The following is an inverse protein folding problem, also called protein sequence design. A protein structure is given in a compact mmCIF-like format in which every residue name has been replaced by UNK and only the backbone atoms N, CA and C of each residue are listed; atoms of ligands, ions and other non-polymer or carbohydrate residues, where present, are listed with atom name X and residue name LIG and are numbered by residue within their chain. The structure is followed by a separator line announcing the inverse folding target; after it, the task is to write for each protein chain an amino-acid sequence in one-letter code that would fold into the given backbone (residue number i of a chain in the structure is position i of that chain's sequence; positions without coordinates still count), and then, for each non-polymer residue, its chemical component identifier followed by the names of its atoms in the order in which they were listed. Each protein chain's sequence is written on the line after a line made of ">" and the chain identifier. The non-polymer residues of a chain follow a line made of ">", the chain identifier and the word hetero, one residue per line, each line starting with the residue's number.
data_IF_705661495935
#
_entry.id   IF_705661495935
#
_cell.length_a   1.000
_cell.length_b   1.000
_cell.length_c   1.000
_cell.angle_alpha   90.00
_cell.angle_beta   90.00
_cell.angle_gamma   90.00
#
_symmetry.space_group_name_H-M   'P 1'
#
loop_
_entity.id
_entity.type
_entity.pdbx_description
1 polymer ?
#
# COMPACT_ATOMS: atom_id res chain seq x y z
N UNK A 1 15.84 -0.88 28.35
CA UNK A 1 14.30 -1.49 28.10
C UNK A 1 14.13 0.29 27.37
N UNK A 2 14.42 0.80 25.95
CA UNK A 2 14.11 1.85 25.39
C UNK A 2 12.69 1.32 24.80
N UNK A 3 11.34 1.81 25.45
CA UNK A 3 9.95 1.82 24.68
C UNK A 3 9.69 2.80 23.57
N UNK A 4 10.37 2.61 22.71
CA UNK A 4 10.12 3.65 21.43
C UNK A 4 8.40 3.61 21.79
N UNK A 5 7.84 4.70 21.73
CA UNK A 5 6.51 4.91 22.29
C UNK A 5 6.29 4.96 20.70
N UNK A 6 5.10 3.51 20.20
CA UNK A 6 4.68 3.76 18.89
C UNK A 6 3.41 4.89 18.88
N UNK A 7 3.85 6.03 18.58
CA UNK A 7 2.93 7.20 17.91
C UNK A 7 1.54 6.88 17.00
N UNK A 8 0.11 6.49 17.68
CA UNK A 8 -0.71 6.40 16.65
C UNK A 8 -0.77 7.90 15.62
N UNK A 9 -0.53 7.80 14.39
CA UNK A 9 -0.02 8.52 13.51
C UNK A 9 -1.58 8.60 12.87
N UNK A 10 -2.50 9.03 13.29
CA UNK A 10 -3.98 9.40 12.92
C UNK A 10 -3.95 10.60 12.35
N UNK A 11 -4.23 11.13 10.67
CA UNK A 11 -4.64 11.72 10.10
C UNK A 11 -4.32 12.13 8.71
N UNK A 12 -2.76 11.65 8.47
CA UNK A 12 -2.19 12.36 7.00
C UNK A 12 -2.77 11.29 5.95
N UNK A 13 -3.71 11.39 5.02
CA UNK A 13 -3.95 10.52 3.85
C UNK A 13 -3.14 10.93 2.87
N UNK A 14 -2.04 11.26 2.51
CA UNK A 14 -1.05 11.78 1.81
C UNK A 14 0.18 10.95 2.34
N UNK A 15 0.25 10.33 3.87
CA UNK A 15 1.52 9.69 3.92
C UNK A 15 1.48 8.22 2.97
N UNK A 16 2.38 8.01 2.29
CA UNK A 16 2.78 6.61 1.92
C UNK A 16 3.27 5.39 2.94
N UNK A 17 2.63 4.45 2.74
CA UNK A 17 2.89 3.23 3.72
C UNK A 17 3.56 1.96 3.10
N UNK A 18 5.01 1.60 3.34
CA UNK A 18 5.27 0.71 2.96
C UNK A 18 4.33 -0.94 2.35
N UNK A 19 4.51 -0.85 1.29
CA UNK A 19 3.73 -2.41 0.69
C UNK A 19 5.07 -3.35 -0.08
N UNK A 20 4.43 -4.57 -0.27
CA UNK A 20 5.19 -5.30 -0.55
C UNK A 20 4.50 -5.91 -2.00
N UNK A 21 4.70 -6.48 -2.99
CA UNK A 21 4.98 -7.66 -4.21
C UNK A 21 4.57 -8.98 -3.53
N UNK A 22 3.52 -9.41 -3.34
CA UNK A 22 3.33 -10.75 -2.12
C UNK A 22 3.44 -11.97 -3.76
N UNK A 23 2.50 -11.55 -4.41
CA UNK A 23 2.26 -12.38 -5.79
C UNK A 23 2.21 -11.54 -7.05
N UNK A 24 2.38 -12.53 -8.29
CA UNK A 24 2.45 -12.06 -9.47
C UNK A 24 1.60 -13.01 -10.66
N UNK A 25 0.85 -12.98 -10.77
CA UNK A 25 -0.60 -13.69 -11.30
C UNK A 25 -0.19 -13.13 -12.99
N UNK A 26 0.01 -14.10 -13.99
CA UNK A 26 -0.39 -13.60 -15.13
C UNK A 26 -1.40 -13.80 -15.55
N UNK A 27 -2.47 -12.81 -16.31
CA UNK A 27 -3.73 -12.74 -16.52
C UNK A 27 -4.09 -13.49 -18.46
N UNK A 28 -4.09 -12.49 -18.88
CA UNK A 28 -3.47 -12.34 -20.64
C UNK A 28 -2.11 -11.64 -21.11
N UNK A 29 -2.03 -11.81 -22.34
CA UNK A 29 -0.18 -11.38 -22.72
C UNK A 29 -0.63 -10.25 -22.94
N UNK A 30 0.95 -9.99 -21.78
CA UNK A 30 1.53 -8.64 -21.77
C UNK A 30 0.44 -7.83 -20.30
N UNK A 31 -0.01 -8.81 -19.69
CA UNK A 31 -1.47 -8.61 -18.49
C UNK A 31 -0.77 -9.27 -17.00
N UNK A 32 -0.57 -8.43 -16.05
CA UNK A 32 -0.56 -9.38 -14.92
C UNK A 32 -0.53 -8.84 -13.63
N UNK A 33 -1.69 -9.62 -12.60
CA UNK A 33 -2.26 -8.94 -11.54
C UNK A 33 -1.01 -9.27 -10.62
N UNK A 34 -0.80 -7.95 -9.85
CA UNK A 34 0.31 -7.91 -8.65
C UNK A 34 -1.07 -7.65 -7.49
N UNK A 35 -0.36 -8.75 -6.38
CA UNK A 35 -0.95 -8.62 -5.19
C UNK A 35 -0.11 -8.02 -4.26
N UNK A 36 -0.42 -6.76 -3.35
CA UNK A 36 0.32 -6.01 -2.87
C UNK A 36 -0.04 -6.23 -1.47
N UNK A 37 0.41 -6.09 -0.53
CA UNK A 37 0.53 -5.76 1.33
C UNK A 37 1.39 -5.02 1.84
N UNK A 38 0.43 -4.33 2.54
CA UNK A 38 1.74 -3.09 3.24
C UNK A 38 1.99 -4.02 4.65
N UNK A 39 3.65 -3.76 4.47
CA UNK A 39 4.34 -4.31 5.26
C UNK A 39 4.01 -4.68 6.86
N UNK A 40 3.49 -3.35 7.44
CA UNK A 40 2.83 -2.88 8.77
C UNK A 40 1.72 -4.08 9.07
N UNK A 41 1.92 -4.67 10.08
CA UNK A 41 1.13 -5.39 9.93
C UNK A 41 -0.71 -4.48 10.82
N UNK A 42 -0.78 -3.54 11.77
CA UNK A 42 -2.20 -2.85 11.87
C UNK A 42 -2.54 -2.21 11.01
N UNK A 43 -1.71 -1.39 10.16
CA UNK A 43 -2.42 -0.89 8.91
C UNK A 43 -2.88 -1.70 7.74
N UNK A 44 -2.04 -2.77 7.40
CA UNK A 44 -2.95 -4.03 7.07
C UNK A 44 -3.97 -4.79 7.64
N UNK A 45 -3.92 -4.75 9.12
CA UNK A 45 -5.66 -4.80 9.25
C UNK A 45 -6.89 -4.37 9.14
N UNK A 46 -6.15 -2.84 9.68
CA UNK A 46 -7.22 -1.55 9.69
C UNK A 46 -7.47 -1.58 8.44
N UNK A 47 -6.57 -1.37 6.99
CA UNK A 47 -6.92 -1.40 6.38
C UNK A 47 -8.52 -1.17 5.11
N UNK A 48 -8.79 -0.28 4.87
CA UNK A 48 -10.24 -0.13 4.20
C UNK A 48 -10.35 0.54 2.76
N UNK A 49 -11.49 0.53 2.01
CA UNK A 49 -11.76 1.81 1.27
C UNK A 49 -13.37 1.23 0.91
N UNK A 50 -13.58 2.66 0.07
CA UNK A 50 -15.18 3.08 -0.52
C UNK A 50 -15.15 3.00 -1.90
N UNK A 51 -16.47 2.20 -2.37
CA UNK A 51 -16.29 2.08 -3.97
C UNK A 51 -15.95 3.73 -5.28
N UNK A 52 -15.50 3.88 -5.67
CA UNK A 52 -15.13 4.87 -6.27
C UNK A 52 -13.45 5.58 -5.67
N UNK A 53 -13.48 5.12 -4.84
CA UNK A 53 -11.77 5.80 -4.74
C UNK A 53 -10.59 4.61 -5.24
N UNK A 54 -9.37 5.45 -5.69
CA UNK A 54 -8.89 4.77 -6.26
C UNK A 54 -7.21 4.70 -5.15
N UNK A 55 -6.08 4.16 -5.68
CA UNK A 55 -4.92 4.37 -5.07
C UNK A 55 -4.02 5.09 -5.37
N UNK A 56 -3.34 5.94 -4.66
CA UNK A 56 -1.15 6.57 -4.93
C UNK A 56 -0.57 5.59 -5.03
N UNK A 57 0.13 5.07 -5.99
CA UNK A 57 1.12 4.36 -6.00
C UNK A 57 2.30 5.15 -6.24
N UNK A 58 3.74 5.32 -5.35
CA UNK A 58 4.86 5.55 -5.36
C UNK A 58 5.73 4.80 -5.84
N UNK A 59 6.25 4.71 -6.60
CA UNK A 59 7.77 3.61 -6.73
C UNK A 59 9.17 4.19 -6.43
N UNK A 60 9.79 3.42 -5.46
CA UNK A 60 10.99 4.48 -5.15
C UNK A 60 12.19 4.37 -6.50
N UNK A 61 12.24 5.55 -6.92
CA UNK A 61 13.19 5.80 -8.24
C UNK A 61 12.29 6.17 -9.60
N UNK A 62 11.17 5.23 -9.42
CA UNK A 62 10.43 5.67 -10.88
C UNK A 62 9.62 7.22 -10.84
N UNK A 63 8.63 7.32 -9.30
CA UNK A 63 7.55 7.99 -9.36
C UNK A 63 6.48 8.10 -8.59
N UNK A 64 5.54 8.75 -8.96
CA UNK A 64 4.18 8.27 -8.62
C UNK A 64 2.63 8.52 -9.55
N UNK A 65 1.74 7.47 -9.48
CA UNK A 65 0.72 7.33 -10.43
C UNK A 65 -0.46 7.05 -9.63
N UNK A 66 -2.00 7.49 -9.89
CA UNK A 66 -2.83 7.10 -9.13
C UNK A 66 -3.42 5.64 -10.03
N UNK A 67 -4.43 4.48 -9.46
CA UNK A 67 -4.39 3.31 -9.80
C UNK A 67 -5.86 3.40 -9.51
N UNK A 68 -6.56 2.94 -10.42
CA UNK A 68 -8.21 2.65 -10.06
C UNK A 68 -8.71 1.02 -10.33
#
# INVERSE_FOLDING_TARGET
>A
MCSATSTSDTGNIYQPHLARIVRTLPQIKDHRLLQLRFEDSEIRQDFSYRPGQFVELSVIGTGEAPIS
#
